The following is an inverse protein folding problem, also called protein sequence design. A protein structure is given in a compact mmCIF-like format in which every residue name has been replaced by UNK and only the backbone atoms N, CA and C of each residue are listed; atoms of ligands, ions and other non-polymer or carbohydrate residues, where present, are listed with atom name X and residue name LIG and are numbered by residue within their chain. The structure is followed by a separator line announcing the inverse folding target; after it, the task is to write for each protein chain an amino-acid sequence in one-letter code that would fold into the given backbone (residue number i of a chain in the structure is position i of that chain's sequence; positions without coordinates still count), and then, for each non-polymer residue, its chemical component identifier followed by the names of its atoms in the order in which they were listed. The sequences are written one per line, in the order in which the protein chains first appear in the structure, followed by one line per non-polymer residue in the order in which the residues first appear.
data_IF_443503042860
#
_entry.id   IF_443503042860
#
_cell.length_a   1.000
_cell.length_b   1.000
_cell.length_c   1.000
_cell.angle_alpha   90.00
_cell.angle_beta   90.00
_cell.angle_gamma   90.00
#
_symmetry.space_group_name_H-M   'P 1'
#
loop_
_entity.id
_entity.type
_entity.pdbx_description
1 polymer ?
#
# COMPACT_ATOMS: atom_id res chain seq x y z
N UNK A 1 6.57 -0.88 19.09
CA UNK A 1 8.04 -0.55 17.95
C UNK A 1 8.38 -1.80 17.28
N UNK A 2 8.32 -1.93 15.86
CA UNK A 2 8.81 -2.53 15.39
C UNK A 2 7.87 -2.79 13.74
N UNK A 3 7.08 -2.49 13.84
CA UNK A 3 6.36 -2.52 12.52
C UNK A 3 6.51 -1.78 10.95
N UNK A 4 7.79 -1.43 11.17
CA UNK A 4 8.23 -0.43 10.01
C UNK A 4 9.74 -0.76 10.26
N UNK A 5 9.77 -1.85 8.78
CA UNK A 5 11.00 -1.78 8.56
C UNK A 5 12.10 -0.44 8.08
N UNK A 6 13.37 -0.29 8.19
CA UNK A 6 13.67 0.85 7.25
C UNK A 6 13.19 1.85 7.39
N UNK A 7 12.73 2.49 8.91
CA UNK A 7 11.87 3.31 8.61
C UNK A 7 12.18 4.78 8.50
N UNK A 8 13.77 5.17 9.02
CA UNK A 8 14.67 6.44 9.08
C UNK A 8 15.51 6.21 7.24
N UNK A 9 15.64 5.41 6.65
CA UNK A 9 15.44 4.91 5.60
C UNK A 9 14.64 5.51 4.57
N UNK A 10 13.71 5.05 4.46
CA UNK A 10 12.46 5.85 3.79
C UNK A 10 12.11 7.45 4.10
N UNK A 11 12.22 7.78 5.14
CA UNK A 11 12.18 9.17 5.46
C UNK A 11 13.13 10.11 5.11
N UNK A 12 14.68 9.42 4.93
CA UNK A 12 15.34 9.90 3.97
C UNK A 12 15.35 10.00 2.91
N UNK A 13 14.95 8.81 2.13
CA UNK A 13 14.43 8.65 0.47
C UNK A 13 13.60 9.74 0.44
N UNK A 14 12.42 10.50 1.10
CA UNK A 14 11.58 11.24 0.93
C UNK A 14 12.12 12.06 1.00
N UNK A 15 12.77 12.75 1.71
CA UNK A 15 13.73 14.23 1.40
C UNK A 15 14.39 14.61 0.11
N UNK A 16 14.73 13.59 -0.50
CA UNK A 16 15.68 13.08 -1.98
C UNK A 16 14.70 12.98 -3.35
N UNK A 17 13.51 12.23 -2.87
CA UNK A 17 12.80 12.06 -4.40
C UNK A 17 11.29 12.58 -3.92
N UNK A 18 10.77 13.18 -5.11
CA UNK A 18 8.97 12.62 -4.93
C UNK A 18 8.37 11.95 -4.83
N UNK A 19 8.38 11.55 -3.49
CA UNK A 19 7.81 10.42 -2.40
C UNK A 19 7.06 10.73 -1.73
N UNK A 20 5.80 10.15 -1.97
CA UNK A 20 5.12 10.18 -0.51
C UNK A 20 4.99 8.87 0.44
N UNK A 21 4.93 9.08 1.50
CA UNK A 21 5.06 7.41 2.11
C UNK A 21 3.77 7.30 3.29
N UNK A 22 3.13 6.74 3.14
CA UNK A 22 1.97 6.42 4.31
C UNK A 22 2.22 4.92 4.90
N UNK A 23 2.16 5.32 6.33
CA UNK A 23 2.39 4.10 6.98
C UNK A 23 0.82 3.44 7.37
N UNK A 24 0.16 2.33 6.95
CA UNK A 24 -0.53 1.70 7.95
C UNK A 24 -0.37 0.58 8.72
N UNK A 25 -1.22 0.91 9.94
CA UNK A 25 -0.64 0.17 10.88
C UNK A 25 -1.40 -0.77 12.18
N UNK A 26 -1.64 -2.18 11.88
CA UNK A 26 -2.47 -2.56 12.55
C UNK A 26 -3.16 -2.44 13.91
N UNK A 27 -1.69 -2.38 14.43
CA UNK A 27 -1.64 -2.02 15.91
C UNK A 27 -0.86 -1.13 16.45
N UNK A 28 -1.44 -0.29 16.03
CA UNK A 28 -0.02 1.51 15.88
C UNK A 28 0.30 1.47 17.55
N UNK A 29 1.14 1.97 18.13
CA UNK A 29 1.75 2.77 19.10
C UNK A 29 0.86 4.02 19.51
N UNK A 30 0.87 3.83 21.10
CA UNK A 30 0.29 5.41 21.52
C UNK A 30 0.70 6.49 21.21
N UNK A 31 -0.20 7.29 20.70
CA UNK A 31 -0.03 8.58 19.87
C UNK A 31 0.15 8.57 18.57
N UNK A 32 0.00 7.49 17.93
CA UNK A 32 0.27 7.70 16.49
C UNK A 32 -0.72 8.08 15.78
N UNK A 33 -0.26 8.74 14.79
CA UNK A 33 -1.30 9.94 13.48
C UNK A 33 -1.52 9.90 12.66
N UNK A 34 -0.95 8.67 12.11
CA UNK A 34 -0.86 8.05 10.58
C UNK A 34 -2.07 6.88 10.24
N UNK A 35 -2.31 6.55 9.41
CA UNK A 35 -3.51 5.54 9.25
C UNK A 35 -3.07 4.19 10.02
N UNK A 36 -4.71 3.97 10.32
CA UNK A 36 -4.68 2.45 11.53
C UNK A 36 -5.61 1.63 10.43
N UNK A 37 -5.69 0.47 10.73
CA UNK A 37 -6.23 -0.85 10.34
C UNK A 37 -5.54 -1.87 9.32
N UNK A 38 -6.26 -1.56 8.51
CA UNK A 38 -5.66 -2.84 7.05
C UNK A 38 -6.17 -1.73 6.09
N UNK A 39 -5.60 -2.62 4.64
CA UNK A 39 -5.29 -1.67 3.62
C UNK A 39 -6.60 -2.36 2.67
N UNK A 40 -7.93 -1.40 2.98
CA UNK A 40 -9.01 -1.85 2.50
C UNK A 40 -9.66 -0.73 1.29
N UNK A 41 -10.74 -1.08 0.81
CA UNK A 41 -10.91 0.32 -0.08
C UNK A 41 -11.16 1.61 0.09
N UNK A 42 -11.67 1.80 1.47
CA UNK A 42 -11.80 3.38 1.87
C UNK A 42 -10.90 3.47 2.31
N UNK A 43 -9.64 3.49 3.10
CA UNK A 43 -8.37 3.69 2.92
C UNK A 43 -7.73 3.93 1.40
N UNK A 44 -7.79 2.99 0.60
CA UNK A 44 -7.39 2.48 -0.77
C UNK A 44 -7.86 4.28 -1.81
N UNK A 45 -9.50 4.43 -1.05
CA UNK A 45 -9.54 5.38 -1.93
C UNK A 45 -9.85 7.11 -0.90
N UNK A 46 -8.80 7.40 -0.14
CA UNK A 46 -8.20 8.61 0.57
C UNK A 46 -6.85 8.85 -0.01
N UNK A 47 -6.26 7.90 -0.71
CA UNK A 47 -5.17 8.08 -1.13
C UNK A 47 -5.07 7.68 -2.40
N UNK A 48 -5.50 7.04 -3.10
CA UNK A 48 -5.82 7.08 -4.64
C UNK A 48 -6.91 8.23 -5.16
N UNK A 49 -6.27 9.53 -5.59
CA UNK A 49 -7.48 10.17 -6.23
C UNK A 49 -7.52 10.49 -7.66
N UNK A 50 -8.69 9.08 -7.98
CA UNK A 50 -9.19 9.36 -9.74
C UNK A 50 -9.29 10.92 -10.13
N UNK A 51 -9.31 11.72 -11.31
CA UNK A 51 -8.53 10.72 -12.42
C UNK A 51 -7.81 10.89 -12.62
N UNK A 52 -6.47 11.51 -11.98
CA UNK A 52 -5.23 11.39 -11.83
C UNK A 52 -4.49 10.37 -11.66
N UNK A 53 -4.86 9.80 -11.54
CA UNK A 53 -4.26 7.99 -10.94
C UNK A 53 -4.35 7.01 -11.71
N UNK A 54 -5.25 7.64 -12.85
CA UNK A 54 -5.45 6.39 -14.27
C UNK A 54 -4.78 5.97 -14.77
N UNK A 55 -3.19 6.82 -15.50
CA UNK A 55 -2.32 6.34 -16.45
C UNK A 55 -1.00 5.97 -15.47
N UNK A 56 -1.63 5.51 -14.06
CA UNK A 56 -0.25 5.15 -13.30
C UNK A 56 -0.19 3.94 -12.97
N UNK A 57 1.01 2.93 -12.75
CA UNK A 57 1.01 2.09 -12.43
C UNK A 57 0.90 1.25 -11.03
N UNK A 58 0.87 0.47 -10.57
CA UNK A 58 0.28 -0.05 -9.20
C UNK A 58 1.18 -0.92 -8.81
N UNK A 59 2.01 -0.90 -7.90
CA UNK A 59 2.95 -2.53 -7.94
C UNK A 59 2.51 -2.81 -6.78
N UNK A 60 2.20 -4.14 -6.44
CA UNK A 60 1.84 -4.94 -5.09
C UNK A 60 2.38 -6.13 -4.90
N UNK A 61 2.81 -6.26 -3.66
CA UNK A 61 3.93 -6.98 -3.31
C UNK A 61 3.17 -7.31 -1.42
N UNK A 62 2.47 -8.37 -0.72
CA UNK A 62 1.76 -8.67 0.18
C UNK A 62 2.00 -10.43 -0.06
N UNK A 63 1.13 -10.54 1.60
CA UNK A 63 0.73 -11.75 1.37
C UNK A 63 -0.61 -12.11 0.47
N UNK A 64 -0.93 -13.44 -0.20
CA UNK A 64 -1.91 -13.85 -0.98
C UNK A 64 -3.03 -12.98 -0.99
N UNK A 65 -3.69 -13.77 0.03
CA UNK A 65 -5.32 -13.03 0.99
C UNK A 65 -4.94 -11.39 0.85
N UNK A 66 -4.44 -10.45 1.11
CA UNK A 66 -4.06 -9.32 0.96
C UNK A 66 -4.10 -8.53 -0.60
N UNK A 67 -3.15 -9.44 -1.46
CA UNK A 67 -2.98 -8.97 -3.05
C UNK A 67 -4.80 -9.03 -3.29
N UNK A 68 -5.27 -10.32 -3.33
CA UNK A 68 -6.87 -10.09 -3.85
C UNK A 68 -7.21 -9.47 -3.11
N UNK A 69 -7.29 -8.57 -2.30
CA UNK A 69 -7.96 -7.00 -1.52
C UNK A 69 -7.67 -6.12 -1.89
N UNK A 70 -6.13 -6.09 -2.28
CA UNK A 70 -5.79 -4.70 -3.00
C UNK A 70 -6.19 -4.59 -4.42
N UNK A 71 -6.04 -5.35 -5.33
CA UNK A 71 -6.72 -6.09 -6.26
C UNK A 71 -8.37 -5.61 -6.82
N UNK A 72 -8.93 -5.89 -5.64
CA UNK A 72 -10.11 -5.80 -5.58
C UNK A 72 -10.65 -4.48 -5.69
N UNK A 73 -9.94 -3.60 -4.42
CA UNK A 73 -9.90 -2.45 -4.17
C UNK A 73 -9.62 -1.27 -5.25
N UNK A 74 -8.85 -1.75 -6.08
CA UNK A 74 -8.32 -0.71 -6.92
C UNK A 74 -8.71 -0.84 -8.49
N UNK A 75 -9.34 -2.12 -8.64
CA UNK A 75 -10.50 -2.28 -9.56
C UNK A 75 -11.52 -1.36 -9.41
N UNK A 76 -11.86 -1.70 -7.93
CA UNK A 76 -13.59 -0.76 -7.48
C UNK A 76 -13.09 0.46 -7.44
N UNK A 77 -12.29 1.06 -7.52
CA UNK A 77 -12.29 2.77 -7.75
C UNK A 77 -11.79 3.51 -9.44
N UNK A 78 -11.42 2.29 -10.12
CA UNK A 78 -11.49 3.00 -11.36
C UNK A 78 -9.97 2.28 -12.25
N UNK A 79 -9.03 1.63 -11.05
CA UNK A 79 -8.06 1.72 -11.69
C UNK A 79 -7.85 0.38 -13.05
N UNK A 80 -7.45 0.36 -14.18
CA UNK A 80 -7.63 -0.55 -15.27
C UNK A 80 -6.99 -1.85 -14.58
N UNK A 81 -7.26 -3.00 -14.33
CA UNK A 81 -6.23 -4.44 -14.59
C UNK A 81 -5.18 -4.58 -14.91
N UNK A 82 -4.38 -4.13 -16.03
CA UNK A 82 -3.40 -3.91 -16.80
C UNK A 82 -2.13 -2.89 -15.84
N UNK A 83 -2.96 -2.05 -15.72
CA UNK A 83 -1.75 -1.26 -14.73
C UNK A 83 -1.42 -1.71 -13.15
N UNK A 84 -2.26 -3.36 -13.25
CA UNK A 84 -1.91 -3.50 -11.80
C UNK A 84 -1.02 -4.87 -11.93
N UNK A 85 0.74 -4.24 -11.27
CA UNK A 85 1.26 -5.36 -11.51
C UNK A 85 1.50 -6.34 -9.89
N UNK A 86 1.05 -7.30 -9.48
CA UNK A 86 1.14 -7.88 -8.95
C UNK A 86 2.13 -9.31 -8.44
N UNK A 87 3.15 -9.15 -7.35
CA UNK A 87 3.98 -10.20 -7.38
C UNK A 87 3.51 -11.35 -6.44
N UNK A 88 3.18 -12.40 -6.70
CA UNK A 88 2.48 -13.61 -5.83
C UNK A 88 3.14 -14.15 -5.41
N UNK A 89 4.28 -14.26 -4.47
CA UNK A 89 5.02 -15.41 -3.88
C UNK A 89 3.83 -16.69 -2.98
N UNK A 90 4.74 -17.75 -3.41
CA UNK A 90 4.07 -18.95 -2.80
C UNK A 90 5.44 -19.35 -1.96
N UNK A 91 5.07 -19.28 -0.19
CA UNK A 91 5.90 -19.86 0.64
C UNK A 91 5.90 -21.34 0.32
N UNK A 92 6.79 -21.57 -0.46
CA UNK A 92 7.07 -23.34 -0.42
C UNK A 92 7.53 -23.84 0.96
N UNK A 93 6.31 -24.30 1.78
CA UNK A 93 6.03 -24.84 3.09
C UNK A 93 6.97 -26.44 2.99
N UNK A 94 8.09 -26.75 2.83
CA UNK A 94 8.34 -27.78 3.27
C UNK A 94 7.93 -29.05 4.50
#
# INVERSE_FOLDING_TARGET
VGQIVHGDELEALASRLDLRIVHVLGEPPEGWKGEVGRLDRELLARHVALPAMAGRLFFVCCPPAMIDTVERALVGLGVPLRHIVAERFRYDRG
#
